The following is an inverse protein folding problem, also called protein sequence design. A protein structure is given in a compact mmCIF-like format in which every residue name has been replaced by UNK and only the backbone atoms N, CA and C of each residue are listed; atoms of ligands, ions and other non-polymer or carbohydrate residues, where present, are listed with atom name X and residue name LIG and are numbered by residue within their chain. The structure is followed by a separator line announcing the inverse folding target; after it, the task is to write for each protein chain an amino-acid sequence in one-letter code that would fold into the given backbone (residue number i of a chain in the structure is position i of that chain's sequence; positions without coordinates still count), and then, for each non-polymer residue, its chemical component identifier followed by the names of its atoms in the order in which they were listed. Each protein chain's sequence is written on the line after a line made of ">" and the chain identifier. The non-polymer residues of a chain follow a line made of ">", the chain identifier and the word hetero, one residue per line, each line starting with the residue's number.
data_IF_420227994666
#
_entry.id   IF_420227994666
#
_cell.length_a   1.000
_cell.length_b   1.000
_cell.length_c   1.000
_cell.angle_alpha   90.00
_cell.angle_beta   90.00
_cell.angle_gamma   90.00
#
_symmetry.space_group_name_H-M   'P 1'
#
loop_
_entity.id
_entity.type
_entity.pdbx_description
1 polymer ?
#
# COMPACT_ATOMS: atom_id res chain seq x y z
N UNK A 1 -7.40 -5.83 -2.45
CA UNK A 1 -7.28 -4.48 -1.19
C UNK A 1 -6.44 -4.95 -0.61
N UNK A 2 -6.24 -3.68 0.70
CA UNK A 2 -5.42 -3.60 2.17
C UNK A 2 -3.90 -4.22 1.65
N UNK A 3 -3.42 -3.86 0.84
CA UNK A 3 -1.94 -4.30 0.42
C UNK A 3 -1.03 -4.18 1.95
N UNK A 4 -0.40 -5.10 2.52
CA UNK A 4 0.30 -4.38 3.82
C UNK A 4 -0.23 -4.20 4.72
N UNK A 5 -1.41 -4.56 5.42
CA UNK A 5 -2.29 -4.38 6.55
C UNK A 5 -2.04 -5.53 7.73
N UNK A 6 -1.68 -7.24 6.82
CA UNK A 6 -0.94 -8.14 7.58
C UNK A 6 0.13 -8.76 6.32
N UNK A 7 1.45 -8.63 7.09
CA UNK A 7 2.56 -8.70 6.52
C UNK A 7 2.35 -10.27 5.77
N UNK A 8 2.78 -10.25 4.83
CA UNK A 8 2.35 -11.97 3.90
C UNK A 8 3.33 -12.76 4.35
N UNK A 9 3.25 -14.37 4.37
CA UNK A 9 4.01 -15.23 4.51
C UNK A 9 4.74 -15.16 3.22
N UNK A 10 5.98 -15.58 2.96
CA UNK A 10 7.00 -15.80 1.77
C UNK A 10 6.45 -16.38 0.63
N UNK A 11 5.46 -17.63 1.01
CA UNK A 11 4.82 -18.45 -0.42
C UNK A 11 3.58 -17.02 -0.62
N UNK A 12 2.80 -16.54 -0.25
CA UNK A 12 2.32 -15.59 -0.48
C UNK A 12 2.41 -14.21 -1.19
N UNK A 13 3.80 -13.65 -0.89
CA UNK A 13 4.73 -12.57 -1.21
C UNK A 13 5.37 -12.99 -3.04
N UNK A 14 5.26 -14.57 -3.04
CA UNK A 14 5.78 -14.96 -4.14
C UNK A 14 4.31 -15.19 -5.36
N UNK A 15 3.63 -15.79 -4.73
CA UNK A 15 2.20 -15.60 -5.42
C UNK A 15 1.30 -14.81 -5.54
N UNK A 16 1.76 -13.24 -4.75
CA UNK A 16 1.06 -11.81 -5.40
C UNK A 16 2.53 -11.53 -6.40
N UNK A 17 3.50 -11.84 -6.63
CA UNK A 17 4.39 -11.38 -7.76
C UNK A 17 4.40 -11.80 -8.70
N UNK A 18 3.74 -13.27 -8.54
CA UNK A 18 3.17 -13.82 -9.85
C UNK A 18 1.95 -13.26 -10.25
N UNK A 19 0.69 -12.53 -9.83
CA UNK A 19 -0.04 -12.39 -10.09
C UNK A 19 0.05 -10.96 -11.00
N UNK A 20 0.84 -10.44 -10.05
CA UNK A 20 1.37 -8.99 -10.62
C UNK A 20 2.21 -8.71 -12.09
N UNK A 21 3.20 -9.99 -11.77
CA UNK A 21 3.77 -10.24 -12.92
C UNK A 21 3.45 -10.62 -14.44
N UNK A 22 1.75 -11.66 -14.19
CA UNK A 22 1.04 -11.59 -15.08
C UNK A 22 0.08 -10.60 -15.81
N UNK A 23 -0.01 -9.55 -15.10
CA UNK A 23 -0.66 -8.47 -15.02
C UNK A 23 -0.08 -7.55 -15.66
N UNK A 24 1.07 -7.23 -15.48
CA UNK A 24 1.99 -5.92 -15.90
C UNK A 24 1.74 -6.38 -17.57
N UNK A 25 1.87 -5.00 -17.64
CA UNK A 25 1.69 -4.55 -19.51
C UNK A 25 0.31 -5.15 -19.89
N UNK A 26 -1.03 -6.25 -19.46
CA UNK A 26 -1.66 -6.72 -19.96
C UNK A 26 -2.94 -6.40 -19.54
N UNK A 27 -3.15 -6.12 -18.49
CA UNK A 27 -4.39 -5.13 -18.01
C UNK A 27 -4.15 -4.44 -16.72
N UNK A 28 -5.18 -3.86 -16.51
CA UNK A 28 -5.30 -2.79 -15.24
C UNK A 28 -5.26 -3.55 -13.69
N UNK A 29 -4.55 -3.35 -13.06
CA UNK A 29 -4.83 -3.32 -11.22
C UNK A 29 -5.34 -2.16 -10.67
N UNK A 30 -5.91 -2.28 -9.21
CA UNK A 30 -5.76 -1.47 -8.54
C UNK A 30 -5.64 -2.05 -7.28
N UNK A 31 -4.94 -1.44 -6.11
CA UNK A 31 -3.97 -1.69 -5.20
C UNK A 31 -4.57 -0.32 -4.07
N UNK A 32 -5.05 -0.92 -3.24
CA UNK A 32 -4.99 0.06 -1.73
C UNK A 32 -3.91 -0.43 -0.89
N UNK A 33 -3.67 0.57 -0.14
CA UNK A 33 -2.61 0.19 0.99
C UNK A 33 -2.65 1.40 1.95
N UNK A 34 -2.47 1.14 3.50
CA UNK A 34 -2.27 2.19 4.47
C UNK A 34 -0.71 2.37 4.54
N UNK A 35 0.17 1.36 4.00
CA UNK A 35 1.59 1.77 3.85
C UNK A 35 2.44 2.57 3.26
N UNK A 36 3.32 3.03 3.14
CA UNK A 36 3.73 3.40 2.03
C UNK A 36 4.51 2.97 1.59
N UNK A 37 5.15 3.09 0.04
CA UNK A 37 6.17 1.84 -0.34
C UNK A 37 7.10 1.83 0.31
N UNK A 38 8.06 2.46 1.12
CA UNK A 38 9.12 2.70 1.50
C UNK A 38 8.87 1.63 2.82
N UNK A 39 8.19 1.23 3.37
CA UNK A 39 7.49 0.02 4.15
C UNK A 39 7.46 -1.20 3.53
N UNK A 40 6.93 -1.60 2.62
CA UNK A 40 7.22 -2.67 1.88
C UNK A 40 7.79 -3.40 2.38
N UNK A 41 9.42 -3.33 2.49
CA UNK A 41 9.74 -4.32 2.62
C UNK A 41 9.59 -5.32 4.00
N UNK A 42 8.93 -4.56 4.88
CA UNK A 42 7.82 -5.17 5.73
C UNK A 42 6.69 -6.25 5.74
N UNK A 43 6.46 -5.74 4.54
CA UNK A 43 5.20 -6.67 3.48
C UNK A 43 5.51 -7.33 3.23
N UNK A 44 6.52 -7.71 2.13
CA UNK A 44 7.22 -8.45 1.24
C UNK A 44 8.41 -9.42 1.35
N UNK A 45 9.14 -9.26 3.13
CA UNK A 45 9.76 -10.11 3.24
C UNK A 45 10.92 -9.34 3.35
N UNK A 46 11.22 -8.47 2.16
CA UNK A 46 12.74 -8.07 2.50
C UNK A 46 12.81 -7.06 1.39
N UNK A 47 13.65 -5.62 1.34
CA UNK A 47 13.73 -4.21 0.81
C UNK A 47 13.97 -4.89 -1.25
N UNK A 48 14.70 -5.76 -1.48
CA UNK A 48 14.84 -6.14 -2.74
C UNK A 48 13.41 -6.04 -3.70
N UNK A 49 12.49 -7.54 -2.88
CA UNK A 49 11.33 -8.35 -3.07
C UNK A 49 10.37 -7.05 -3.60
N UNK A 50 10.36 -6.37 -2.58
CA UNK A 50 9.61 -5.45 -2.39
C UNK A 50 9.50 -4.27 -3.54
N UNK A 51 10.93 -3.50 -3.70
CA UNK A 51 11.46 -2.99 -5.52
C UNK A 51 11.24 -3.35 -6.14
N UNK A 52 11.52 -4.84 -6.35
CA UNK A 52 10.79 -5.47 -7.81
C UNK A 52 9.56 -5.27 -7.98
N UNK A 53 8.51 -5.13 -6.86
CA UNK A 53 6.88 -5.67 -6.93
C UNK A 53 6.73 -4.18 -7.30
N UNK A 54 7.36 -3.11 -6.75
CA UNK A 54 7.36 -1.64 -6.49
C UNK A 54 7.31 -1.40 -8.07
N UNK A 55 8.03 -1.17 -8.65
CA UNK A 55 8.86 -1.17 -10.06
C UNK A 55 7.95 -1.68 -10.90
N UNK A 56 7.20 -2.80 -10.73
CA UNK A 56 6.12 -3.51 -11.87
C UNK A 56 4.88 -2.58 -11.63
N UNK A 57 4.41 -2.35 -10.30
CA UNK A 57 3.12 -2.12 -9.87
C UNK A 57 3.10 -0.60 -10.76
N UNK A 58 4.38 0.54 -10.37
CA UNK A 58 4.25 2.10 -10.43
C UNK A 58 4.76 2.17 -12.03
N UNK A 59 5.19 1.45 -12.24
CA UNK A 59 5.81 1.96 -14.45
C UNK A 59 4.25 2.45 -14.68
N UNK A 60 3.44 1.73 -14.72
CA UNK A 60 2.07 2.34 -15.84
C UNK A 60 1.13 2.46 -14.61
N UNK A 61 1.40 3.33 -13.62
CA UNK A 61 -0.01 3.26 -13.10
C UNK A 61 -0.31 5.04 -12.38
N UNK A 62 -1.08 5.74 -12.01
CA UNK A 62 -1.41 7.12 -11.39
C UNK A 62 -1.35 6.62 -9.83
N UNK A 63 -0.68 6.75 -9.09
CA UNK A 63 -0.23 6.85 -7.60
C UNK A 63 -1.13 8.24 -6.69
N UNK A 64 -2.52 7.75 -6.59
CA UNK A 64 -3.27 8.60 -5.70
C UNK A 64 -3.12 8.74 -4.08
N UNK A 65 -2.55 9.75 -3.63
CA UNK A 65 -2.28 9.63 -2.17
C UNK A 65 -3.42 10.30 -1.25
N UNK A 66 -4.07 9.35 -0.64
CA UNK A 66 -5.34 10.01 0.41
C UNK A 66 -4.52 10.78 1.56
N UNK A 67 -5.03 11.20 2.07
CA UNK A 67 -5.14 12.09 3.41
C UNK A 67 -6.26 12.44 3.70
N UNK A 68 -6.74 12.71 5.44
CA UNK A 68 -7.65 12.99 6.09
C UNK A 68 -7.93 12.21 7.25
N UNK A 69 -9.11 12.64 7.76
CA UNK A 69 -9.57 11.84 9.09
C UNK A 69 -10.37 10.22 8.77
N UNK A 70 -10.18 9.03 9.08
CA UNK A 70 -11.15 8.06 9.23
C UNK A 70 -13.20 8.91 9.11
N UNK A 71 -13.03 8.26 7.84
CA UNK A 71 -15.04 8.46 7.49
C UNK A 71 -15.47 7.62 8.30
N UNK A 72 -15.09 6.49 9.07
CA UNK A 72 -15.64 5.87 10.02
C UNK A 72 -15.58 5.93 11.02
N UNK A 73 -15.10 7.24 11.46
CA UNK A 73 -15.71 8.20 13.09
C UNK A 73 -16.07 9.59 12.64
N UNK A 74 -16.71 9.96 11.94
CA UNK A 74 -17.48 11.23 10.93
C UNK A 74 -18.85 11.22 12.19
N UNK A 75 -19.35 11.81 12.73
CA UNK A 75 -19.88 11.27 13.78
C UNK A 75 -20.09 10.68 14.89
N UNK A 76 -18.58 10.18 15.26
CA UNK A 76 -18.52 9.85 16.74
C UNK A 76 -17.41 10.65 17.26
N UNK A 77 -17.90 11.46 18.33
CA UNK A 77 -17.23 12.58 18.54
C UNK A 77 -16.29 12.08 20.52
N UNK A 78 -15.34 11.35 19.70
CA UNK A 78 -14.34 10.81 20.38
C UNK A 78 -12.85 11.44 20.69
N UNK A 79 -13.13 12.50 21.48
CA UNK A 79 -12.25 13.21 21.96
C UNK A 79 -11.11 13.74 20.63
N UNK A 80 -11.31 14.37 19.81
CA UNK A 80 -10.28 14.31 18.38
C UNK A 80 -8.73 15.52 19.45
N UNK A 81 -8.35 14.65 18.99
CA UNK A 81 -6.41 15.11 19.13
C UNK A 81 -6.27 15.77 17.89
N UNK A 82 -6.24 17.14 18.11
CA UNK A 82 -6.00 17.85 16.90
C UNK A 82 -4.68 17.39 16.26
N UNK A 83 -4.66 16.98 14.86
CA UNK A 83 -3.70 16.51 14.14
C UNK A 83 -2.72 17.69 14.03
N UNK A 84 -1.53 17.62 14.73
CA UNK A 84 -0.77 18.76 15.02
C UNK A 84 -0.29 19.05 13.38
N UNK A 85 -0.22 20.73 13.26
CA UNK A 85 -0.16 21.04 12.04
C UNK A 85 1.46 20.29 12.33
N UNK A 86 2.18 19.87 11.54
CA UNK A 86 3.58 20.23 11.10
C UNK A 86 3.95 20.67 10.00
N UNK A 87 3.44 22.38 9.71
CA UNK A 87 3.64 23.05 8.20
C UNK A 87 5.80 22.98 8.97
N UNK A 88 6.20 22.63 7.62
CA UNK A 88 7.99 22.72 7.18
C UNK A 88 7.64 22.40 5.81
#
# INVERSE_FOLDING_TARGET
>A
DEVGYIPFEPEAANLFFQFISGRYERASVIVTSNKPFGRWGEVFGDDTVAAAMIDRLVHHAEVISLKGDSYRMRGRDLGRVPAANTGE
#
